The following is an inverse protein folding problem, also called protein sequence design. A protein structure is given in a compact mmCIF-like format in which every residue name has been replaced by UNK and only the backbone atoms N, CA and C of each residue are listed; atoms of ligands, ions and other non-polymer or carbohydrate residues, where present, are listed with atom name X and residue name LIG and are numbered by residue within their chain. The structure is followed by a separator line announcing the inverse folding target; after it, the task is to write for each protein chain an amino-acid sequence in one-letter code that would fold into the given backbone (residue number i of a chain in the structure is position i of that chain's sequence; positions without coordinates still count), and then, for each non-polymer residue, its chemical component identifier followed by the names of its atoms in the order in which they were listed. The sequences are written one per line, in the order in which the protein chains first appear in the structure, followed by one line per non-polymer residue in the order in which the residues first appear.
data_IF_806547659363
#
_entry.id   IF_806547659363
#
_cell.length_a   1.000
_cell.length_b   1.000
_cell.length_c   1.000
_cell.angle_alpha   90.00
_cell.angle_beta   90.00
_cell.angle_gamma   90.00
#
_symmetry.space_group_name_H-M   'P 1'
#
loop_
_entity.id
_entity.type
_entity.pdbx_description
1 polymer ?
#
# COMPACT_ATOMS: atom_id res chain seq x y z
N UNK A 1 -22.44 -8.51 -8.73
CA UNK A 1 -21.12 -7.78 -8.80
C UNK A 1 -19.44 -8.02 -7.54
N UNK A 2 -19.79 -10.07 -7.85
CA UNK A 2 -18.49 -10.35 -6.76
C UNK A 2 -17.13 -10.51 -7.42
N UNK A 3 -16.65 -10.08 -8.42
CA UNK A 3 -15.54 -10.21 -9.29
C UNK A 3 -14.59 -9.06 -8.53
N UNK A 4 -15.03 -8.13 -8.13
CA UNK A 4 -14.42 -6.91 -7.77
C UNK A 4 -13.89 -7.33 -6.21
N UNK A 5 -14.35 -8.08 -5.23
CA UNK A 5 -13.95 -8.37 -4.25
C UNK A 5 -12.35 -9.33 -4.43
N UNK A 6 -13.03 -10.34 -4.98
CA UNK A 6 -11.58 -11.36 -4.82
C UNK A 6 -10.27 -10.67 -5.34
N UNK A 7 -10.61 -9.86 -6.37
CA UNK A 7 -9.40 -9.39 -7.32
C UNK A 7 -8.85 -8.30 -6.60
N UNK A 8 -9.67 -7.47 -5.41
CA UNK A 8 -8.79 -6.32 -4.43
C UNK A 8 -8.31 -7.41 -3.48
N UNK A 9 -9.16 -8.49 -2.95
CA UNK A 9 -8.19 -9.05 -1.74
C UNK A 9 -6.62 -9.71 -1.96
N UNK A 10 -6.99 -10.18 -3.56
CA UNK A 10 -5.43 -10.47 -4.36
C UNK A 10 -4.88 -9.56 -3.93
N UNK A 11 -5.35 -8.19 -4.58
CA UNK A 11 -3.89 -6.81 -5.05
C UNK A 11 -3.67 -6.21 -3.07
N UNK A 12 -4.47 -6.87 -2.46
CA UNK A 12 -4.24 -5.78 -1.04
C UNK A 12 -3.33 -7.08 -0.63
N UNK A 13 -3.11 -8.66 -0.75
CA UNK A 13 -2.55 -9.53 -0.20
C UNK A 13 -1.05 -9.41 -0.57
N UNK A 14 -1.31 -9.54 -2.51
CA UNK A 14 0.26 -8.42 -3.18
C UNK A 14 0.72 -7.60 -2.59
N UNK A 15 0.43 -6.41 -2.28
CA UNK A 15 0.75 -5.45 -1.64
C UNK A 15 1.61 -5.58 -0.19
N UNK A 16 0.85 -6.37 0.92
CA UNK A 16 1.17 -6.58 1.87
C UNK A 16 2.26 -7.70 2.03
N UNK A 17 2.68 -8.20 0.95
CA UNK A 17 3.64 -9.43 0.94
C UNK A 17 4.94 -8.75 -0.25
N UNK A 18 4.84 -7.96 -0.96
CA UNK A 18 5.64 -7.24 -1.34
C UNK A 18 6.36 -6.21 0.20
N UNK A 19 5.74 -5.48 1.09
CA UNK A 19 5.81 -4.85 1.66
C UNK A 19 6.59 -5.44 2.69
N UNK A 20 6.20 -6.79 3.16
CA UNK A 20 7.23 -7.63 3.83
C UNK A 20 8.22 -7.82 3.71
N UNK A 21 8.21 -8.23 2.10
CA UNK A 21 9.84 -8.87 1.43
C UNK A 21 10.37 -7.71 1.24
N UNK A 22 10.08 -6.66 0.90
CA UNK A 22 10.82 -5.52 0.45
C UNK A 22 11.76 -4.79 2.05
N UNK A 23 10.93 -5.18 3.24
CA UNK A 23 11.22 -4.92 4.97
C UNK A 23 12.58 -5.70 5.58
N UNK A 24 12.14 -7.25 4.71
CA UNK A 24 12.93 -8.11 5.53
C UNK A 24 14.19 -8.15 4.56
N UNK A 25 14.33 -7.90 3.13
CA UNK A 25 15.52 -8.15 2.11
C UNK A 25 16.21 -6.90 2.02
N UNK A 26 16.21 -5.70 2.50
CA UNK A 26 16.76 -4.43 2.97
C UNK A 26 17.02 -4.41 4.21
N UNK A 27 16.56 -5.19 4.91
CA UNK A 27 16.93 -5.39 6.50
C UNK A 27 16.55 -3.80 7.33
N UNK A 28 15.32 -3.08 7.04
CA UNK A 28 14.73 -1.99 7.26
C UNK A 28 14.91 -2.05 8.97
N UNK A 29 15.15 -0.62 9.33
CA UNK A 29 14.92 -0.43 10.42
C UNK A 29 13.27 -0.57 11.02
N UNK A 30 13.58 -1.21 12.78
CA UNK A 30 11.96 -1.41 12.99
C UNK A 30 10.98 0.03 13.10
N UNK A 31 11.58 1.05 13.42
CA UNK A 31 11.12 2.29 13.18
C UNK A 31 11.21 2.77 12.18
N UNK A 32 11.18 2.32 10.87
CA UNK A 32 10.85 2.74 9.47
C UNK A 32 10.25 1.65 8.89
N UNK A 33 8.88 2.32 8.32
CA UNK A 33 7.76 1.80 7.55
C UNK A 33 7.62 1.90 6.04
N UNK A 34 7.41 1.25 5.39
CA UNK A 34 7.06 1.35 3.83
C UNK A 34 5.61 1.88 3.55
N UNK A 35 5.40 3.24 2.62
CA UNK A 35 4.59 3.87 2.79
C UNK A 35 3.50 2.39 1.57
N UNK A 36 2.46 2.17 1.57
CA UNK A 36 1.75 1.08 0.86
C UNK A 36 1.50 1.30 -0.04
N UNK A 37 1.17 3.02 -0.33
CA UNK A 37 0.06 3.83 -1.08
C UNK A 37 1.51 3.63 -2.09
N UNK A 38 2.98 3.77 -1.95
CA UNK A 38 3.85 3.88 -2.64
C UNK A 38 4.22 2.42 -3.65
N UNK A 39 3.83 1.41 -2.94
CA UNK A 39 3.94 -0.18 -3.33
C UNK A 39 2.59 -0.32 -4.42
N UNK A 40 1.42 0.61 -4.22
CA UNK A 40 0.49 0.04 -5.13
C UNK A 40 0.62 0.92 -6.51
N UNK A 41 1.55 1.76 -5.99
CA UNK A 41 1.84 2.49 -7.53
C UNK A 41 2.95 1.83 -8.86
N UNK A 42 3.78 1.22 -7.77
CA UNK A 42 5.12 0.53 -7.94
C UNK A 42 4.68 -1.20 -8.91
N UNK A 43 3.86 -2.01 -8.03
CA UNK A 43 3.36 -2.90 -8.94
C UNK A 43 1.74 -3.06 -9.89
N UNK A 44 1.20 -1.55 -9.86
CA UNK A 44 -0.04 -1.80 -10.98
C UNK A 44 0.80 -1.67 -12.26
N UNK A 45 2.03 -1.20 -12.75
CA UNK A 45 2.23 -1.57 -13.93
C UNK A 45 3.12 -2.85 -14.20
N UNK A 46 3.49 -3.47 -12.89
CA UNK A 46 4.30 -4.68 -13.30
C UNK A 46 3.20 -6.00 -12.95
N UNK A 47 1.80 -5.67 -12.38
CA UNK A 47 0.92 -6.77 -12.07
C UNK A 47 0.54 -7.83 -13.25
N UNK A 48 0.71 -7.03 -14.36
CA UNK A 48 0.16 -7.97 -15.48
C UNK A 48 1.45 -9.37 -16.01
N UNK A 49 2.49 -8.65 -15.85
CA UNK A 49 4.02 -8.83 -16.34
C UNK A 49 3.97 -10.27 -15.48
N UNK A 50 4.18 -9.80 -13.93
CA UNK A 50 4.11 -10.79 -13.03
C UNK A 50 3.03 -12.01 -12.87
N UNK A 51 1.72 -11.62 -13.30
CA UNK A 51 0.74 -12.65 -13.50
C UNK A 51 0.78 -13.87 -14.54
N UNK A 52 1.69 -13.16 -15.70
CA UNK A 52 1.67 -13.57 -16.70
C UNK A 52 2.94 -14.63 -16.63
N UNK A 53 4.46 -14.37 -15.60
CA UNK A 53 5.59 -15.02 -15.67
C UNK A 53 6.63 -14.62 -16.44
N UNK A 54 6.42 -13.37 -16.95
CA UNK A 54 7.20 -12.78 -18.17
C UNK A 54 8.54 -12.20 -17.63
N UNK A 55 9.45 -11.99 -17.54
CA UNK A 55 10.80 -11.44 -17.18
C UNK A 55 10.61 -10.67 -15.58
N UNK A 56 9.99 -11.85 -14.94
CA UNK A 56 9.45 -11.54 -13.58
C UNK A 56 10.46 -11.21 -12.65
N UNK A 57 11.52 -12.05 -12.53
CA UNK A 57 12.39 -12.19 -11.92
C UNK A 57 13.04 -10.40 -11.45
N UNK A 58 14.06 -9.91 -12.32
CA UNK A 58 14.72 -8.74 -12.30
C UNK A 58 14.01 -6.96 -12.04
N UNK A 59 12.65 -7.76 -12.41
CA UNK A 59 11.74 -6.20 -12.62
C UNK A 59 11.28 -6.34 -10.63
N UNK A 60 11.12 -7.26 -10.36
CA UNK A 60 10.39 -7.74 -9.12
C UNK A 60 11.72 -7.31 -8.06
N UNK A 61 12.72 -8.02 -8.16
CA UNK A 61 14.02 -7.27 -7.22
C UNK A 61 14.13 -5.73 -7.43
N UNK A 62 13.89 -5.21 -8.36
CA UNK A 62 14.38 -3.54 -8.85
C UNK A 62 13.22 -2.91 -8.20
N UNK A 63 12.10 -3.21 -8.11
CA UNK A 63 10.76 -2.66 -7.48
C UNK A 63 10.83 -3.26 -5.89
N UNK A 64 11.14 -3.89 -5.39
CA UNK A 64 11.39 -3.73 -4.04
C UNK A 64 12.76 -2.95 -3.22
N UNK A 65 13.26 -2.92 -4.10
CA UNK A 65 14.96 -2.25 -3.89
C UNK A 65 13.92 -0.39 -3.90
N UNK A 66 13.17 -0.12 -4.87
CA UNK A 66 12.88 1.03 -5.09
C UNK A 66 11.87 1.32 -3.86
N UNK A 67 10.67 0.09 -3.62
CA UNK A 67 9.98 -0.02 -2.85
C UNK A 67 10.72 0.64 -1.08
N UNK A 68 11.82 -0.06 -0.94
CA UNK A 68 12.50 0.04 0.20
C UNK A 68 13.20 1.45 0.21
N UNK A 69 13.29 2.29 -1.00
CA UNK A 69 14.03 3.33 -0.29
C UNK A 69 12.91 4.09 -0.07
N UNK A 70 11.59 4.18 -0.08
CA UNK A 70 10.25 4.90 0.10
C UNK A 70 9.41 4.45 1.39
N UNK A 71 10.16 4.90 2.06
CA UNK A 71 9.81 4.69 4.01
C UNK A 71 9.87 5.95 4.73
N UNK A 72 8.77 5.56 5.63
CA UNK A 72 8.98 7.36 6.42
C UNK A 72 8.92 6.48 8.28
N UNK A 73 9.39 7.31 8.72
CA UNK A 73 9.57 7.18 10.58
C UNK A 73 7.84 7.10 10.52
N UNK A 74 8.13 5.98 11.66
CA UNK A 74 6.94 5.10 12.53
C UNK A 74 6.91 5.70 13.86
N UNK A 75 6.22 6.64 14.61
CA UNK A 75 6.15 6.27 16.07
C UNK A 75 5.28 5.84 16.84
N UNK A 76 5.57 4.67 17.06
CA UNK A 76 3.94 4.05 17.58
C UNK A 76 3.75 5.38 19.02
N UNK A 77 2.15 4.64 18.95
CA UNK A 77 1.46 5.62 20.36
C UNK A 77 1.29 7.26 19.68
N UNK A 78 1.78 7.76 18.58
CA UNK A 78 1.42 9.17 18.16
C UNK A 78 0.09 8.85 17.11
N UNK A 79 -0.67 9.82 17.77
CA UNK A 79 -1.66 9.93 16.89
C UNK A 79 -1.57 11.32 16.06
N UNK A 80 -1.99 11.33 14.46
CA UNK A 80 -1.84 12.70 14.24
C UNK A 80 -3.44 12.61 14.17
N UNK A 81 -4.22 13.47 14.77
CA UNK A 81 -5.61 14.12 14.47
C UNK A 81 -5.86 15.06 13.60
N UNK A 82 -6.70 15.10 12.89
CA UNK A 82 -6.97 15.75 11.17
C UNK A 82 -7.70 16.82 11.56
N UNK A 83 -6.88 17.91 11.99
CA UNK A 83 -7.49 19.05 11.76
C UNK A 83 -8.82 19.37 11.52
N UNK A 84 -9.50 19.87 13.06
CA UNK A 84 -10.93 20.36 12.61
C UNK A 84 -11.04 21.08 11.55
N UNK A 85 -11.75 20.44 10.17
CA UNK A 85 -12.70 21.35 9.33
C UNK A 85 -13.76 21.46 9.57
N UNK A 86 -14.51 22.33 9.51
CA UNK A 86 -15.85 22.30 8.97
C UNK A 86 -16.05 21.47 7.76
N UNK A 87 -17.11 20.70 7.87
CA UNK A 87 -17.63 19.91 6.15
C UNK A 87 -18.37 20.66 5.42
N UNK A 88 -17.61 20.87 4.09
CA UNK A 88 -18.10 22.36 3.12
C UNK A 88 -19.99 21.98 3.31
N UNK A 89 -20.47 20.84 3.51
CA UNK A 89 -21.90 20.77 3.43
C UNK A 89 -22.17 21.22 5.30
N UNK A 90 -23.58 21.29 4.79
CA UNK A 90 -24.60 21.47 5.98
C UNK A 90 -24.72 20.43 6.97
N UNK A 91 -24.34 19.84 8.31
CA UNK A 91 -24.45 18.86 9.05
C UNK A 91 -25.94 18.67 8.80
N UNK A 92 -25.96 17.10 8.03
CA UNK A 92 -27.17 16.69 7.99
C UNK A 92 -27.38 15.43 9.37
N UNK A 93 -28.33 15.69 10.00
CA UNK A 93 -28.67 15.13 11.33
C UNK A 93 -29.27 14.42 10.87
N UNK A 94 -29.62 13.94 9.97
CA UNK A 94 -30.53 12.47 9.49
C UNK A 94 -30.22 11.92 7.82
N UNK A 95 -30.57 10.53 8.17
CA UNK A 95 -30.11 9.74 6.87
C UNK A 95 -32.10 9.06 6.88
N UNK A 96 -32.84 9.62 5.92
CA UNK A 96 -33.95 8.92 5.62
C UNK A 96 -33.87 7.39 6.08
N UNK A 97 -34.62 6.59 6.51
CA UNK A 97 -35.20 5.52 6.97
C UNK A 97 -35.67 5.26 5.60
#
# INVERSE_FOLDING_TARGET
MAQDLAARVLCDNLQALTTLTAHTCHELPPDRRINRAYVHSVLKPLLPSLLLGIAAATSLADALALIARHTFRHRPGISKPRKPRSKPHKSMTQKPC
#
